data_IF_977759378977
#
_entry.id   IF_977759378977
#
_cell.length_a   1.000
_cell.length_b   1.000
_cell.length_c   1.000
_cell.angle_alpha   90.00
_cell.angle_beta   90.00
_cell.angle_gamma   90.00
#
_symmetry.space_group_name_H-M   'P 1'
#
loop_
_entity.id
_entity.type
_entity.pdbx_description
1 polymer ?
#
# COMPACT_ATOMS: atom_id res chain seq x y z
N UNK A 1 -26.62 11.24 6.10
CA UNK A 1 -27.09 12.15 7.08
C UNK A 1 -26.70 13.50 7.19
N UNK A 2 -27.68 13.99 7.69
CA UNK A 2 -28.04 15.32 7.44
C UNK A 2 -27.55 16.41 8.12
N UNK A 3 -26.21 16.72 8.50
CA UNK A 3 -25.99 18.14 9.14
C UNK A 3 -26.95 19.19 9.44
N UNK A 4 -27.21 19.27 10.90
CA UNK A 4 -28.52 20.47 11.48
C UNK A 4 -27.33 21.19 11.80
N UNK A 5 -26.38 21.53 11.43
CA UNK A 5 -25.61 22.41 12.01
C UNK A 5 -25.59 23.62 11.17
N UNK A 6 -26.18 23.88 9.64
CA UNK A 6 -26.69 25.12 8.92
C UNK A 6 -27.72 25.82 9.21
N UNK A 7 -28.43 25.78 10.73
CA UNK A 7 -29.63 26.58 10.87
C UNK A 7 -29.17 27.48 11.72
N UNK A 8 -28.83 28.63 11.12
CA UNK A 8 -28.08 29.64 11.52
C UNK A 8 -27.27 31.00 10.77
N UNK A 9 -27.64 30.84 9.35
CA UNK A 9 -26.54 31.50 8.67
C UNK A 9 -27.35 32.64 7.72
N UNK A 10 -27.73 33.48 7.97
CA UNK A 10 -28.56 34.43 7.04
C UNK A 10 -28.09 34.93 5.94
N UNK A 11 -28.94 35.14 4.77
CA UNK A 11 -29.20 35.24 3.57
C UNK A 11 -27.86 36.03 3.11
N UNK A 12 -27.51 37.14 4.18
CA UNK A 12 -26.04 37.69 3.53
C UNK A 12 -24.70 36.61 3.89
N UNK A 13 -24.81 35.67 4.72
CA UNK A 13 -23.78 34.53 4.18
C UNK A 13 -23.97 33.70 3.13
N UNK A 14 -25.00 33.77 2.43
CA UNK A 14 -24.77 32.49 1.36
C UNK A 14 -24.49 33.65 -0.11
N UNK A 15 -24.73 35.26 0.38
CA UNK A 15 -24.18 35.95 -0.43
C UNK A 15 -22.65 35.86 -0.20
N UNK A 16 -22.31 36.45 0.58
CA UNK A 16 -20.50 36.08 0.79
C UNK A 16 -20.00 35.09 0.63
N UNK A 17 -20.58 33.94 0.37
CA UNK A 17 -20.10 32.43 0.19
C UNK A 17 -20.17 32.63 -1.37
N UNK A 18 -20.83 32.70 -1.75
CA UNK A 18 -20.87 32.88 -3.51
C UNK A 18 -20.25 34.15 -4.14
N UNK A 19 -19.93 35.01 -3.59
CA UNK A 19 -18.72 36.01 -3.99
C UNK A 19 -17.36 35.40 -3.72
N UNK A 20 -17.60 35.17 -2.50
CA UNK A 20 -16.19 34.48 -2.25
C UNK A 20 -15.87 33.68 -3.05
N UNK A 21 -16.76 32.40 -3.43
CA UNK A 21 -16.59 30.96 -4.73
C UNK A 21 -16.21 31.98 -6.26
N UNK A 22 -16.89 32.75 -6.45
CA UNK A 22 -16.68 33.50 -7.81
C UNK A 22 -14.73 34.73 -7.42
N UNK A 23 -15.18 34.67 -6.64
CA UNK A 23 -13.65 35.68 -6.69
C UNK A 23 -12.38 34.47 -6.30
N UNK A 24 -12.46 33.63 -5.41
CA UNK A 24 -11.57 32.63 -5.55
C UNK A 24 -11.70 32.50 -7.19
N UNK A 25 -12.48 31.24 -7.77
CA UNK A 25 -12.09 31.58 -9.35
C UNK A 25 -11.42 32.40 -10.15
N UNK A 26 -11.47 33.58 -10.09
CA UNK A 26 -11.08 34.91 -10.73
C UNK A 26 -9.66 34.76 -10.50
N UNK A 27 -9.27 35.00 -9.14
CA UNK A 27 -8.23 35.11 -8.47
C UNK A 27 -7.34 33.83 -9.23
N UNK A 28 -7.71 32.53 -9.38
CA UNK A 28 -6.96 31.46 -9.88
C UNK A 28 -7.00 31.40 -11.75
N UNK A 29 -7.67 32.48 -12.07
CA UNK A 29 -7.56 32.87 -13.37
C UNK A 29 -6.11 33.18 -13.70
N UNK A 30 -5.75 33.93 -12.82
CA UNK A 30 -4.27 34.55 -12.83
C UNK A 30 -2.94 33.35 -12.63
N UNK A 31 -2.23 33.39 -13.79
CA UNK A 31 -1.22 32.71 -13.36
C UNK A 31 -0.28 32.61 -12.77
N UNK A 32 -0.07 34.22 -12.30
CA UNK A 32 0.65 34.26 -10.87
C UNK A 32 0.56 33.58 -9.68
N UNK A 33 -0.95 33.72 -9.29
CA UNK A 33 -1.54 33.29 -8.40
C UNK A 33 -1.38 32.06 -8.26
N UNK A 34 -1.81 31.17 -9.98
CA UNK A 34 -1.75 29.25 -9.90
C UNK A 34 -0.25 29.68 -10.03
N UNK A 35 0.48 30.05 -9.99
CA UNK A 35 2.20 29.59 -10.02
C UNK A 35 2.69 29.69 -8.24
N UNK A 36 1.58 30.56 -7.54
CA UNK A 36 1.85 30.37 -6.21
C UNK A 36 1.33 29.53 -5.29
N UNK A 37 0.46 29.55 -5.40
CA UNK A 37 -0.87 28.39 -5.01
C UNK A 37 -0.23 27.11 -5.80
N UNK A 38 0.38 26.79 -6.46
CA UNK A 38 1.25 25.37 -7.41
C UNK A 38 2.60 25.28 -6.79
N UNK A 39 3.05 26.35 -5.97
CA UNK A 39 4.44 26.13 -4.82
C UNK A 39 3.81 25.77 -3.80
N UNK A 40 2.94 26.48 -3.25
CA UNK A 40 2.30 26.52 -2.04
C UNK A 40 1.47 24.62 -1.50
N UNK A 41 0.64 24.42 -2.95
CA UNK A 41 0.42 23.05 -2.94
C UNK A 41 1.48 22.08 -3.12
N UNK A 42 2.27 22.53 -3.51
CA UNK A 42 3.64 21.75 -4.27
C UNK A 42 4.22 20.71 -2.56
N UNK A 43 3.22 20.16 -1.31
CA UNK A 43 3.60 19.67 -0.40
C UNK A 43 2.78 18.48 -0.40
N UNK A 44 2.24 17.93 -1.75
CA UNK A 44 1.41 16.70 -2.39
C UNK A 44 2.40 15.52 -2.57
N UNK A 45 2.48 15.06 -1.25
CA UNK A 45 3.44 13.78 -1.20
C UNK A 45 4.11 13.19 -2.80
N UNK A 46 5.50 13.87 -3.06
CA UNK A 46 6.26 13.18 -4.23
C UNK A 46 5.64 11.84 -4.35
N UNK A 47 5.23 11.97 -5.70
CA UNK A 47 4.89 10.55 -6.27
C UNK A 47 6.36 9.59 -6.62
N UNK A 48 5.53 8.47 -6.64
CA UNK A 48 6.47 7.35 -6.33
C UNK A 48 7.48 6.96 -7.13
N UNK A 49 8.77 7.81 -6.43
CA UNK A 49 10.33 8.24 -6.97
C UNK A 49 10.83 6.91 -7.58
N UNK A 50 11.16 6.66 -8.62
CA UNK A 50 12.36 5.41 -9.14
C UNK A 50 13.28 4.78 -8.30
N UNK A 51 13.43 5.24 -7.12
CA UNK A 51 14.81 5.03 -5.93
C UNK A 51 14.12 5.41 -4.89
N UNK A 52 12.98 4.35 -4.00
CA UNK A 52 12.71 4.09 -3.06
C UNK A 52 13.79 3.73 -2.10
N UNK A 53 13.75 4.17 -0.68
CA UNK A 53 14.98 2.66 0.45
C UNK A 53 14.28 1.54 0.07
N UNK A 54 15.58 0.68 0.32
CA UNK A 54 15.67 -0.71 0.57
C UNK A 54 14.33 -0.99 1.54
N UNK A 55 13.49 -1.94 1.10
CA UNK A 55 12.47 -2.82 2.04
C UNK A 55 13.61 -3.85 2.42
N UNK A 56 13.17 -3.69 4.01
CA UNK A 56 13.46 -4.99 5.20
C UNK A 56 12.17 -5.15 5.96
N UNK A 57 11.66 -6.39 5.81
CA UNK A 57 10.10 -6.89 6.75
C UNK A 57 10.70 -7.97 7.45
N UNK A 58 9.94 -8.26 8.78
CA UNK A 58 10.30 -9.47 9.30
C UNK A 58 9.25 -9.83 10.17
N UNK A 59 8.40 -11.21 10.08
CA UNK A 59 7.55 -12.09 10.36
C UNK A 59 8.19 -12.97 11.51
N UNK A 60 7.03 -13.03 12.56
CA UNK A 60 7.44 -13.82 13.53
C UNK A 60 6.22 -14.89 13.86
N UNK A 61 6.32 -16.00 13.32
CA UNK A 61 4.76 -16.87 13.64
C UNK A 61 5.01 -17.68 14.89
N UNK A 62 4.03 -17.42 15.92
CA UNK A 62 4.02 -18.41 16.85
C UNK A 62 3.12 -19.27 16.70
N UNK A 63 3.57 -20.38 17.18
CA UNK A 63 2.56 -21.74 17.16
C UNK A 63 1.46 -22.18 18.50
N UNK A 64 0.17 -21.71 18.33
CA UNK A 64 -0.81 -22.03 19.18
C UNK A 64 -0.64 -23.64 19.96
N UNK A 65 -0.36 -23.82 21.08
CA UNK A 65 -0.10 -25.01 21.50
C UNK A 65 -1.25 -25.25 22.72
N UNK A 66 -2.08 -26.07 22.70
CA UNK A 66 -3.22 -25.88 23.71
C UNK A 66 -2.84 -26.49 24.97
N UNK A 67 -1.53 -26.78 25.33
CA UNK A 67 -1.39 -26.96 27.00
C UNK A 67 0.32 -26.86 26.90
N UNK A 68 0.13 -24.85 27.35
CA UNK A 68 1.98 -24.56 27.56
C UNK A 68 3.01 -24.97 28.74
N UNK A 69 3.26 -26.42 28.84
CA UNK A 69 4.19 -26.76 29.66
C UNK A 69 5.67 -26.57 29.42
N UNK A 70 5.99 -26.03 27.94
CA UNK A 70 6.95 -25.72 26.85
C UNK A 70 7.06 -24.79 26.31
N UNK A 71 8.68 -24.44 26.14
CA UNK A 71 7.81 -23.08 25.45
C UNK A 71 7.84 -23.32 23.77
N UNK A 72 6.89 -22.40 23.15
CA UNK A 72 6.42 -22.53 21.93
C UNK A 72 7.17 -22.36 20.75
N UNK A 73 7.03 -23.24 19.90
CA UNK A 73 7.63 -23.07 18.82
C UNK A 73 7.36 -21.73 18.28
N UNK A 74 8.85 -21.04 17.50
CA UNK A 74 8.39 -19.69 17.31
C UNK A 74 9.18 -20.00 15.20
N UNK A 75 8.21 -19.67 14.10
CA UNK A 75 9.02 -19.47 13.11
C UNK A 75 9.58 -17.66 12.87
N UNK A 76 10.63 -17.80 12.47
CA UNK A 76 11.02 -16.48 11.87
C UNK A 76 11.62 -16.32 10.35
N UNK A 77 10.98 -15.10 9.72
CA UNK A 77 11.24 -15.03 8.77
C UNK A 77 11.86 -13.61 7.85
N UNK A 78 12.10 -13.41 7.17
CA UNK A 78 13.06 -12.12 6.68
C UNK A 78 12.49 -12.04 5.39
N UNK A 79 12.43 -11.04 4.66
CA UNK A 79 12.78 -10.15 3.50
C UNK A 79 13.20 -9.20 3.29
N UNK A 80 13.85 -9.62 2.01
CA UNK A 80 14.82 -7.89 1.88
C UNK A 80 14.56 -8.12 0.45
N UNK A 81 14.74 -6.00 0.15
CA UNK A 81 14.92 -5.96 -1.37
C UNK A 81 15.65 -4.63 -1.41
N UNK A 82 16.64 -4.47 -2.02
CA UNK A 82 16.82 -3.47 -2.54
C UNK A 82 16.97 -2.36 -2.99
N UNK A 83 15.57 -2.04 -3.55
CA UNK A 83 14.83 -1.02 -4.05
C UNK A 83 13.63 -0.60 -3.62
N UNK A 84 12.66 0.53 -3.54
CA UNK A 84 11.42 0.77 -2.99
C UNK A 84 10.43 0.28 -2.80
N UNK A 85 9.63 0.48 -1.95
CA UNK A 85 8.46 -0.32 -1.39
C UNK A 85 7.41 -0.54 -2.80
N UNK A 86 7.02 0.57 -3.48
CA UNK A 86 6.69 0.42 -4.86
C UNK A 86 6.95 -0.71 -6.00
N UNK A 87 8.39 -0.58 -6.04
CA UNK A 87 8.89 -1.36 -7.04
C UNK A 87 9.01 -3.24 -6.45
N UNK A 88 9.01 -3.13 -5.37
CA UNK A 88 8.46 -4.45 -4.68
C UNK A 88 7.26 -4.64 -4.92
N UNK A 89 6.42 -4.16 -4.72
CA UNK A 89 4.63 -4.05 -4.99
C UNK A 89 4.72 -4.56 -6.56
N UNK A 90 5.26 -3.66 -7.37
CA UNK A 90 5.02 -4.14 -8.99
C UNK A 90 6.14 -5.88 -9.31
N UNK A 91 6.66 -5.81 -8.68
CA UNK A 91 7.73 -6.93 -8.23
C UNK A 91 6.26 -8.21 -8.03
N UNK A 92 6.46 -8.08 -7.06
CA UNK A 92 4.96 -8.95 -6.76
C UNK A 92 4.05 -9.42 -7.73
N UNK A 93 3.24 -8.12 -7.62
CA UNK A 93 2.28 -8.44 -8.64
C UNK A 93 2.25 -9.42 -9.74
N UNK A 94 3.84 -8.76 -10.58
CA UNK A 94 4.03 -9.41 -11.69
C UNK A 94 4.45 -10.81 -11.42
N UNK A 95 4.99 -11.72 -10.66
CA UNK A 95 5.70 -12.95 -10.51
C UNK A 95 4.36 -13.60 -9.91
N UNK A 96 3.61 -12.77 -9.44
CA UNK A 96 1.93 -13.48 -8.51
C UNK A 96 0.90 -13.75 -9.89
N UNK A 97 1.28 -12.66 -10.81
CA UNK A 97 0.35 -13.06 -12.15
C UNK A 97 1.07 -14.02 -13.01
N UNK A 98 2.08 -14.03 -12.97
CA UNK A 98 3.37 -15.02 -13.70
C UNK A 98 3.24 -16.77 -12.98
N UNK A 99 3.14 -16.90 -11.47
CA UNK A 99 2.21 -17.86 -10.85
C UNK A 99 1.44 -18.35 -11.10
N UNK A 100 0.26 -17.32 -11.57
CA UNK A 100 -0.92 -17.86 -11.59
C UNK A 100 -1.20 -18.45 -12.92
N UNK A 101 -0.30 -17.74 -13.74
CA UNK A 101 -0.55 -17.79 -15.19
C UNK A 101 0.33 -19.85 -15.40
N UNK A 102 1.37 -19.95 -14.97
CA UNK A 102 1.59 -21.43 -15.02
C UNK A 102 1.81 -22.53 -14.06
N UNK A 103 1.09 -22.02 -12.17
CA UNK A 103 1.14 -23.09 -11.31
C UNK A 103 -0.81 -23.06 -11.27
N UNK A 104 -1.23 -22.47 -11.64
CA UNK A 104 -3.21 -22.01 -11.66
C UNK A 104 -3.85 -22.95 -12.83
N UNK A 105 -2.86 -23.09 -13.29
CA UNK A 105 -3.35 -24.10 -14.85
C UNK A 105 -4.17 -25.97 -14.41
N UNK A 106 -4.22 -25.86 -12.97
CA UNK A 106 -4.30 -27.58 -12.46
C UNK A 106 -5.42 -27.23 -11.45
N UNK A 107 -5.00 -26.63 -10.43
CA UNK A 107 -5.30 -27.07 -8.93
C UNK A 107 -6.94 -25.90 -8.80
N UNK A 108 -7.21 -24.70 -8.64
CA UNK A 108 -8.51 -24.63 -9.05
C UNK A 108 -8.83 -23.51 -9.96
N UNK A 109 -9.56 -23.56 -10.98
CA UNK A 109 -10.52 -23.09 -12.09
C UNK A 109 -11.31 -21.97 -11.57
N UNK A 110 -12.28 -21.99 -10.69
CA UNK A 110 -13.15 -21.24 -10.51
C UNK A 110 -12.99 -20.48 -8.52
N UNK A 111 -12.43 -19.12 -8.73
CA UNK A 111 -12.84 -18.58 -6.87
C UNK A 111 -11.33 -18.03 -7.24
N UNK A 112 -11.80 -17.12 -5.64
CA UNK A 112 -10.96 -16.14 -5.35
C UNK A 112 -9.63 -17.19 -4.70
N UNK A 113 -8.38 -17.37 -5.77
CA UNK A 113 -6.89 -17.69 -5.16
C UNK A 113 -6.86 -16.38 -4.37
N UNK A 114 -6.04 -17.41 -2.98
CA UNK A 114 -4.96 -16.23 -2.13
C UNK A 114 -3.32 -17.05 -2.69
N UNK A 115 -2.83 -16.13 -1.97
CA UNK A 115 -1.00 -16.52 -2.60
C UNK A 115 -0.56 -17.59 -1.95
N UNK A 116 -1.52 -18.00 -0.73
CA UNK A 116 -0.88 -19.26 0.02
C UNK A 116 -0.99 -20.65 -1.26
N UNK A 117 -1.93 -20.65 -1.99
CA UNK A 117 -2.11 -21.56 -2.94
C UNK A 117 -1.00 -21.40 -4.20
N UNK A 118 -0.23 -20.48 -4.37
CA UNK A 118 0.63 -20.40 -5.46
C UNK A 118 1.91 -20.06 -4.76
N UNK A 119 2.14 -19.81 -3.20
CA UNK A 119 3.24 -19.82 -2.33
C UNK A 119 4.61 -19.95 -3.10
N UNK A 120 4.43 -21.37 -3.13
CA UNK A 120 6.03 -22.26 -3.30
C UNK A 120 6.17 -21.40 -5.10
N UNK A 121 5.63 -21.70 -6.30
CA UNK A 121 5.78 -21.10 -7.44
C UNK A 121 6.51 -19.28 -6.73
N UNK A 122 5.62 -18.92 -6.35
CA UNK A 122 5.78 -17.38 -5.85
C UNK A 122 7.30 -16.95 -5.09
N UNK A 123 7.29 -17.83 -4.13
CA UNK A 123 8.55 -17.21 -3.61
C UNK A 123 9.72 -17.54 -4.71
N UNK A 124 9.87 -18.88 -5.54
CA UNK A 124 10.81 -19.38 -6.18
C UNK A 124 11.04 -18.13 -6.97
N UNK A 125 9.76 -17.55 -7.62
CA UNK A 125 10.13 -16.52 -8.63
C UNK A 125 10.52 -15.88 -8.11
N UNK A 126 10.00 -14.90 -6.85
CA UNK A 126 10.45 -14.10 -5.93
C UNK A 126 11.91 -13.62 -5.98
N UNK A 127 12.54 -15.03 -5.38
CA UNK A 127 14.07 -15.08 -5.07
C UNK A 127 14.96 -15.08 -6.58
N UNK A 128 14.32 -15.56 -7.43
CA UNK A 128 15.05 -15.40 -9.15
C UNK A 128 14.87 -14.06 -9.24
N UNK A 129 14.12 -13.03 -8.78
CA UNK A 129 13.68 -11.75 -9.33
C UNK A 129 14.97 -10.71 -7.98
N UNK A 130 15.74 -11.55 -7.35
CA UNK A 130 16.66 -10.80 -7.06
C UNK A 130 15.81 -10.08 -5.29
N UNK A 131 14.56 -10.84 -4.74
CA UNK A 131 14.45 -10.64 -3.24
C UNK A 131 14.79 -11.96 -2.49
N UNK A 132 15.69 -11.44 -1.18
CA UNK A 132 16.42 -12.32 -0.14
C UNK A 132 14.97 -12.92 0.78
N UNK A 133 14.49 -13.94 0.74
CA UNK A 133 13.81 -14.36 1.62
C UNK A 133 14.27 -15.73 2.49
N UNK A 134 14.72 -15.23 3.54
CA UNK A 134 15.10 -16.48 4.73
C UNK A 134 13.88 -17.06 5.64
N UNK A 135 14.18 -17.77 6.22
CA UNK A 135 12.99 -18.33 7.26
C UNK A 135 13.69 -19.66 8.15
N UNK A 136 13.59 -18.89 9.09
CA UNK A 136 14.35 -19.91 10.15
C UNK A 136 13.09 -20.30 11.29
N UNK A 137 13.43 -21.84 11.81
CA UNK A 137 12.57 -22.07 13.19
C UNK A 137 13.37 -22.18 14.36
N UNK A 138 13.12 -21.48 14.96
CA UNK A 138 13.45 -20.74 16.57
C UNK A 138 13.06 -22.09 17.45
N UNK A 139 13.74 -22.82 17.41
CA UNK A 139 13.47 -23.78 18.30
C UNK A 139 14.12 -23.12 19.97
N UNK A 140 13.01 -23.37 21.18
CA UNK A 140 13.31 -22.86 22.15
C UNK A 140 13.67 -23.83 23.47
#
# INVERSE_FOLDING_TARGET
MYNEYMRGVSAVSSLFTDIGHSFVEWLLGFKFVRYLVGRALKSGTSGPTEKGPPVVMEDVAIADVENSTSLEPRGHATLRYPNGPYDLTGLILAQGAASILHSAQGREKNGCLTTALIAADLIRRLKGAGVAIESDILHA
#
